data_IF_342428229024
#
_entry.id   IF_342428229024
#
_cell.length_a   1.000
_cell.length_b   1.000
_cell.length_c   1.000
_cell.angle_alpha   90.00
_cell.angle_beta   90.00
_cell.angle_gamma   90.00
#
_symmetry.space_group_name_H-M   'P 1'
#
loop_
_entity.id
_entity.type
_entity.pdbx_description
1 polymer ?
#
# COMPACT_ATOMS: atom_id res chain seq x y z
N UNK A 1 24.36 -46.28 -21.31
CA UNK A 1 24.89 -46.52 -22.85
C UNK A 1 23.99 -46.30 -23.48
N UNK A 2 24.59 -46.19 -24.75
CA UNK A 2 23.87 -46.15 -26.18
C UNK A 2 22.62 -46.01 -26.49
N UNK A 3 21.61 -45.42 -27.32
CA UNK A 3 20.27 -45.38 -28.12
C UNK A 3 21.04 -45.88 -29.39
N UNK A 4 20.15 -46.44 -30.48
CA UNK A 4 18.56 -46.33 -30.68
C UNK A 4 18.34 -47.33 -31.54
N UNK A 5 17.06 -47.05 -32.41
CA UNK A 5 16.74 -47.62 -33.61
C UNK A 5 15.48 -46.35 -33.94
N UNK A 6 15.77 -46.62 -35.32
CA UNK A 6 14.72 -45.65 -36.10
C UNK A 6 14.62 -45.92 -37.57
N UNK A 7 13.44 -45.71 -38.38
CA UNK A 7 13.10 -45.81 -39.48
C UNK A 7 11.79 -44.80 -40.21
N UNK A 8 11.68 -43.93 -41.07
CA UNK A 8 10.43 -43.43 -41.31
C UNK A 8 10.47 -43.42 -43.25
N UNK A 9 9.62 -43.14 -43.82
CA UNK A 9 9.14 -42.56 -45.29
C UNK A 9 8.77 -43.39 -46.44
N UNK A 10 8.01 -42.11 -47.07
CA UNK A 10 6.91 -42.43 -48.55
C UNK A 10 5.48 -42.86 -48.61
N UNK A 11 4.90 -42.58 -49.36
CA UNK A 11 4.75 -40.96 -50.32
C UNK A 11 3.08 -40.91 -51.13
N UNK A 12 2.55 -40.23 -50.84
CA UNK A 12 2.18 -39.22 -51.83
C UNK A 12 1.47 -39.81 -53.05
N UNK A 13 -0.39 -39.08 -52.58
CA UNK A 13 -0.78 -38.71 -54.48
C UNK A 13 -1.90 -39.54 -55.12
N UNK A 14 -3.04 -39.57 -55.26
CA UNK A 14 -3.81 -39.46 -55.98
C UNK A 14 -5.37 -38.75 -55.21
N UNK A 15 -6.04 -37.79 -56.29
CA UNK A 15 -6.51 -37.38 -57.37
C UNK A 15 -7.83 -38.17 -57.56
N UNK A 16 -9.26 -37.53 -57.81
CA UNK A 16 -9.88 -37.47 -58.86
C UNK A 16 -11.13 -36.17 -58.67
N UNK A 17 -11.71 -35.98 -60.18
CA UNK A 17 -12.57 -35.17 -60.63
C UNK A 17 -13.94 -35.69 -61.22
N UNK A 18 -14.75 -34.48 -61.16
CA UNK A 18 -15.60 -33.99 -62.22
C UNK A 18 -16.11 -32.48 -62.00
N UNK A 19 -16.16 -32.12 -63.08
CA UNK A 19 -16.80 -31.81 -64.34
C UNK A 19 -18.31 -31.17 -63.70
N UNK A 20 -19.17 -30.58 -64.46
CA UNK A 20 -18.98 -29.69 -66.05
C UNK A 20 -20.15 -28.82 -66.13
N UNK A 21 -20.28 -27.79 -66.88
CA UNK A 21 -19.71 -27.57 -68.41
C UNK A 21 -20.13 -26.17 -68.92
N UNK A 22 -19.21 -25.65 -69.50
CA UNK A 22 -19.40 -24.00 -70.82
C UNK A 22 -20.83 -23.06 -70.35
N UNK A 23 -21.73 -22.18 -71.08
CA UNK A 23 -21.33 -22.01 -72.86
C UNK A 23 -20.91 -19.79 -72.84
N UNK A 24 -20.10 -19.49 -73.39
CA UNK A 24 -19.80 -18.61 -74.91
C UNK A 24 -20.95 -17.46 -75.16
N UNK A 25 -20.29 -16.56 -75.90
CA UNK A 25 -19.11 -15.90 -76.55
C UNK A 25 -19.50 -14.76 -77.07
N UNK A 26 -18.34 -14.03 -78.07
CA UNK A 26 -18.45 -12.94 -79.24
C UNK A 26 -18.86 -11.29 -78.32
N UNK A 27 -18.32 -9.75 -79.11
CA UNK A 27 -17.24 -9.97 -79.95
C UNK A 27 -16.81 -8.37 -80.13
N UNK A 28 -15.77 -8.19 -80.12
CA UNK A 28 -14.99 -6.92 -81.15
C UNK A 28 -15.28 -5.16 -80.92
N UNK A 29 -15.06 -4.24 -81.49
CA UNK A 29 -14.51 -3.93 -82.75
C UNK A 29 -13.46 -2.87 -82.98
N UNK A 30 -12.62 -2.34 -83.41
CA UNK A 30 -11.77 -1.05 -83.70
C UNK A 30 -11.21 0.15 -82.95
N UNK A 31 -10.78 1.61 -83.34
CA UNK A 31 -9.91 1.28 -83.87
C UNK A 31 -8.42 2.68 -83.44
N UNK A 32 -7.33 2.67 -84.23
CA UNK A 32 -6.26 3.65 -84.40
C UNK A 32 -5.92 4.76 -83.20
N UNK A 33 -4.82 5.44 -83.14
CA UNK A 33 -3.86 5.32 -84.46
C UNK A 33 -1.95 5.27 -83.99
N UNK A 34 -1.21 5.78 -84.65
CA UNK A 34 0.32 5.88 -84.48
C UNK A 34 0.70 6.53 -83.96
N UNK A 35 1.95 6.57 -83.51
CA UNK A 35 3.38 6.81 -84.53
C UNK A 35 4.82 6.32 -83.72
N UNK A 36 5.36 5.51 -84.24
CA UNK A 36 7.02 5.28 -84.24
C UNK A 36 7.86 6.11 -84.43
N UNK A 37 8.99 6.23 -83.59
CA UNK A 37 10.85 6.52 -83.34
C UNK A 37 11.33 6.09 -82.59
N UNK A 38 12.46 6.01 -82.89
CA UNK A 38 13.62 5.35 -81.75
C UNK A 38 15.05 5.96 -82.21
N UNK A 39 15.20 6.88 -81.38
CA UNK A 39 17.10 6.47 -81.45
C UNK A 39 17.59 7.00 -79.50
N UNK A 40 19.07 6.64 -79.68
CA UNK A 40 19.34 6.83 -78.25
C UNK A 40 20.33 8.33 -78.02
N UNK A 41 20.48 8.86 -77.10
CA UNK A 41 22.23 9.40 -76.26
C UNK A 41 21.53 10.25 -74.82
N UNK A 42 21.46 10.01 -73.91
CA UNK A 42 21.47 11.24 -72.87
C UNK A 42 21.56 10.56 -71.49
N UNK A 43 21.90 9.49 -71.37
CA UNK A 43 21.46 8.94 -70.10
C UNK A 43 22.85 8.80 -68.66
N UNK A 44 24.13 9.32 -68.92
CA UNK A 44 25.34 9.33 -68.30
C UNK A 44 25.85 10.55 -67.63
N UNK A 45 24.82 11.46 -68.06
CA UNK A 45 24.93 12.80 -66.81
C UNK A 45 24.29 12.91 -65.82
N UNK A 46 23.48 12.19 -65.53
CA UNK A 46 22.01 12.39 -64.38
C UNK A 46 22.66 11.67 -63.14
N UNK A 47 23.09 10.81 -63.43
CA UNK A 47 24.01 9.61 -62.16
C UNK A 47 24.60 10.33 -61.15
N UNK A 48 25.99 11.33 -61.87
CA UNK A 48 27.26 11.70 -60.98
C UNK A 48 26.58 12.85 -59.81
N UNK A 49 25.25 13.61 -60.66
CA UNK A 49 24.96 14.79 -60.26
C UNK A 49 23.80 14.81 -58.61
N UNK A 50 23.39 12.72 -58.49
CA UNK A 50 22.40 12.74 -57.32
C UNK A 50 23.70 12.07 -56.20
N UNK A 51 24.77 11.56 -57.10
CA UNK A 51 25.91 11.12 -55.34
C UNK A 51 26.31 11.89 -54.93
N UNK A 52 26.80 13.20 -55.59
CA UNK A 52 27.12 14.62 -54.95
C UNK A 52 26.38 15.45 -54.05
N UNK A 53 25.44 15.66 -54.46
CA UNK A 53 24.10 15.96 -53.57
C UNK A 53 23.98 15.28 -52.48
N UNK A 54 24.26 13.87 -52.19
CA UNK A 54 24.03 13.26 -51.29
C UNK A 54 25.16 13.24 -50.07
N UNK A 55 26.27 13.07 -50.86
CA UNK A 55 27.71 13.43 -49.77
C UNK A 55 28.04 14.64 -48.90
N UNK A 56 27.32 15.69 -49.86
CA UNK A 56 27.23 17.07 -48.76
C UNK A 56 26.60 17.01 -47.92
N UNK A 57 25.45 16.55 -48.40
CA UNK A 57 23.75 16.46 -47.48
C UNK A 57 24.45 16.06 -46.33
N UNK A 58 25.33 14.81 -46.25
CA UNK A 58 25.79 14.00 -44.91
C UNK A 58 26.71 14.79 -44.49
N UNK A 59 27.70 15.43 -44.50
CA UNK A 59 28.69 16.58 -44.31
C UNK A 59 27.89 17.51 -43.27
N UNK A 60 27.25 18.19 -44.29
CA UNK A 60 26.18 19.44 -43.37
C UNK A 60 25.47 18.88 -42.03
N UNK A 61 24.57 17.74 -42.01
CA UNK A 61 23.65 17.18 -41.26
C UNK A 61 24.90 16.41 -39.62
N UNK A 62 26.04 15.96 -40.19
CA UNK A 62 27.12 15.80 -39.20
C UNK A 62 28.04 16.68 -38.59
N UNK A 63 28.30 18.01 -39.65
CA UNK A 63 28.80 19.24 -38.87
C UNK A 63 27.44 19.76 -37.80
N UNK A 64 26.39 19.78 -38.23
CA UNK A 64 25.74 20.40 -37.72
C UNK A 64 25.35 19.71 -36.61
N UNK A 65 25.12 19.02 -36.76
CA UNK A 65 24.58 18.08 -35.37
C UNK A 65 25.91 18.00 -34.70
N UNK A 66 27.35 18.08 -34.57
CA UNK A 66 28.11 18.20 -33.84
C UNK A 66 28.25 19.36 -33.04
N UNK A 67 28.15 20.67 -34.33
CA UNK A 67 28.36 21.80 -33.21
C UNK A 67 26.98 21.99 -32.51
N UNK A 68 25.29 21.26 -32.72
CA UNK A 68 24.56 21.65 -32.02
C UNK A 68 24.36 20.87 -30.64
N UNK A 69 25.31 20.02 -30.61
CA UNK A 69 25.52 18.95 -30.00
C UNK A 69 26.91 19.45 -28.79
N UNK A 70 27.81 20.12 -29.25
CA UNK A 70 28.80 20.58 -28.67
C UNK A 70 28.53 21.71 -28.16
N UNK A 71 27.70 22.64 -28.51
CA UNK A 71 27.35 23.63 -27.94
C UNK A 71 26.42 23.53 -26.62
N UNK A 72 25.07 22.54 -27.02
CA UNK A 72 24.13 22.20 -26.01
C UNK A 72 24.81 21.78 -24.93
N UNK A 73 26.12 21.02 -25.16
CA UNK A 73 27.08 20.28 -23.80
C UNK A 73 27.70 21.99 -22.98
N UNK A 74 28.07 22.79 -23.90
CA UNK A 74 28.77 24.04 -23.35
C UNK A 74 28.13 24.63 -22.77
N UNK A 75 26.50 24.88 -22.78
CA UNK A 75 25.24 25.78 -22.95
C UNK A 75 24.77 24.85 -21.29
N UNK A 76 24.99 23.75 -21.41
CA UNK A 76 24.61 22.55 -19.94
C UNK A 76 25.38 22.72 -19.11
N UNK A 77 26.86 22.92 -19.32
CA UNK A 77 27.81 23.16 -18.17
C UNK A 77 27.94 24.68 -17.97
N UNK A 78 27.38 25.84 -18.58
CA UNK A 78 27.01 27.23 -18.39
C UNK A 78 26.32 27.07 -17.16
N UNK A 79 24.85 26.28 -17.53
CA UNK A 79 24.12 26.52 -16.65
C UNK A 79 24.19 25.50 -15.44
N UNK A 80 24.64 24.54 -15.16
CA UNK A 80 25.42 24.07 -13.94
C UNK A 80 26.39 24.78 -13.14
N UNK A 81 27.74 25.52 -13.92
CA UNK A 81 28.17 26.28 -13.21
C UNK A 81 27.39 28.19 -12.87
N UNK A 82 26.38 28.39 -13.31
CA UNK A 82 25.38 29.52 -12.52
C UNK A 82 24.43 28.92 -11.67
N UNK A 83 24.10 27.79 -11.61
CA UNK A 83 23.27 27.52 -10.74
C UNK A 83 23.66 27.09 -9.21
N UNK A 84 25.48 27.42 -9.35
CA UNK A 84 25.50 26.54 -8.12
C UNK A 84 25.94 28.21 -6.97
N UNK A 85 25.85 29.28 -7.96
CA UNK A 85 26.16 30.58 -6.78
C UNK A 85 25.07 31.51 -6.36
N UNK A 86 23.68 30.69 -6.00
CA UNK A 86 22.62 31.16 -5.18
C UNK A 86 21.61 29.95 -4.38
N UNK A 87 22.70 29.51 -3.63
CA UNK A 87 22.28 28.98 -2.06
C UNK A 87 22.39 30.12 -0.95
N UNK A 88 21.28 30.70 -0.86
CA UNK A 88 20.83 30.80 -0.13
C UNK A 88 21.07 30.32 1.50
N UNK A 89 22.86 30.50 2.01
CA UNK A 89 23.09 30.02 2.96
C UNK A 89 22.54 30.74 4.13
N UNK A 90 22.03 30.44 4.83
CA UNK A 90 21.54 31.08 6.57
C UNK A 90 22.83 31.25 7.09
N UNK A 91 23.60 32.14 7.69
CA UNK A 91 24.80 32.49 8.11
C UNK A 91 23.65 32.66 9.40
N UNK A 92 23.47 31.63 9.81
CA UNK A 92 23.66 31.12 11.70
C UNK A 92 24.47 32.04 12.13
N UNK A 93 24.76 32.72 13.03
CA UNK A 93 25.70 33.48 13.35
C UNK A 93 26.30 32.49 14.53
N UNK A 94 27.74 32.09 14.04
CA UNK A 94 28.33 30.70 14.65
C UNK A 94 28.23 30.89 16.02
N UNK A 95 27.62 30.49 16.82
CA UNK A 95 27.14 30.11 18.26
C UNK A 95 28.80 29.37 18.81
N UNK A 96 29.24 29.81 19.56
CA UNK A 96 30.51 29.00 20.49
C UNK A 96 29.88 28.01 20.70
N UNK A 97 30.30 26.68 20.12
CA UNK A 97 29.88 25.58 20.61
C UNK A 97 30.86 24.76 21.77
N UNK A 98 30.59 25.54 22.68
CA UNK A 98 31.30 25.03 23.68
C UNK A 98 31.01 23.52 24.07
N UNK A 99 32.15 22.68 24.48
CA UNK A 99 32.42 21.41 24.56
C UNK A 99 31.52 20.07 25.42
N UNK A 100 30.49 20.72 25.73
CA UNK A 100 29.31 20.29 26.60
C UNK A 100 28.83 19.16 25.13
N UNK A 101 29.07 18.47 24.64
CA UNK A 101 28.74 17.20 23.60
C UNK A 101 27.64 17.44 23.64
N UNK A 102 26.81 17.87 22.58
CA UNK A 102 25.15 18.03 22.24
C UNK A 102 24.45 17.06 22.04
N UNK A 103 25.46 16.35 21.17
CA UNK A 103 24.97 14.45 21.06
C UNK A 103 24.32 13.81 22.20
N UNK A 104 24.89 13.64 23.09
CA UNK A 104 24.79 13.07 24.43
C UNK A 104 23.36 13.50 25.08
N UNK A 105 23.23 14.65 24.62
CA UNK A 105 22.36 16.02 25.82
C UNK A 105 20.88 15.71 24.87
N UNK A 106 20.91 16.00 23.93
CA UNK A 106 19.53 16.05 23.36
C UNK A 106 19.13 14.98 22.49
N UNK A 107 19.56 14.22 22.15
CA UNK A 107 19.32 12.49 21.32
C UNK A 107 18.10 11.49 21.90
N UNK A 108 17.15 12.27 22.85
CA UNK A 108 16.13 11.65 23.86
C UNK A 108 15.15 10.79 23.02
N UNK A 109 14.96 11.06 21.70
CA UNK A 109 14.22 10.10 20.74
C UNK A 109 14.99 8.72 20.53
N UNK A 110 16.35 8.73 20.51
CA UNK A 110 17.55 7.98 20.47
C UNK A 110 17.27 6.56 21.78
N UNK A 111 17.52 7.56 22.91
CA UNK A 111 17.62 7.04 24.32
C UNK A 111 16.04 6.37 24.40
N UNK A 112 14.69 6.52 24.36
CA UNK A 112 13.69 6.21 24.24
C UNK A 112 13.47 4.70 23.16
N UNK A 113 14.24 4.70 22.02
CA UNK A 113 13.69 3.85 21.07
C UNK A 113 15.01 2.45 21.57
N UNK A 114 16.35 2.98 21.96
CA UNK A 114 17.28 1.98 22.56
C UNK A 114 16.93 1.16 23.54
N UNK A 115 15.75 2.04 24.67
CA UNK A 115 15.04 1.33 25.76
C UNK A 115 13.66 0.88 25.06
N UNK A 116 13.48 1.19 24.27
CA UNK A 116 11.71 0.44 23.83
C UNK A 116 12.18 -0.99 22.90
N UNK A 117 13.19 -0.36 21.84
CA UNK A 117 13.07 -1.49 20.70
C UNK A 117 13.07 -2.95 21.03
N UNK A 118 13.92 -3.55 22.14
CA UNK A 118 14.06 -5.24 22.49
C UNK A 118 12.51 -5.80 22.92
N UNK A 119 11.33 -4.71 23.14
CA UNK A 119 10.05 -5.17 23.31
C UNK A 119 9.41 -5.24 22.37
N UNK A 120 9.59 -4.74 21.19
CA UNK A 120 9.05 -4.50 19.74
C UNK A 120 9.47 -5.37 18.66
N UNK A 121 8.07 -6.12 18.24
CA UNK A 121 8.31 -7.16 17.39
C UNK A 121 7.84 -7.19 15.82
N UNK A 122 8.15 -7.80 14.99
CA UNK A 122 7.45 -8.07 13.42
C UNK A 122 6.37 -8.80 13.52
N UNK A 123 5.07 -8.87 13.12
CA UNK A 123 4.14 -10.00 12.94
C UNK A 123 4.14 -10.15 11.21
N UNK A 124 4.37 -11.18 10.95
CA UNK A 124 3.79 -11.61 9.22
C UNK A 124 2.73 -12.59 9.19
N UNK A 125 1.91 -13.03 8.12
CA UNK A 125 1.33 -13.56 7.79
C UNK A 125 1.21 -14.04 6.57
N UNK A 126 1.82 -15.61 6.43
CA UNK A 126 2.25 -16.27 4.97
C UNK A 126 1.55 -17.11 4.59
N UNK A 127 0.64 -16.79 3.29
CA UNK A 127 0.31 -17.65 2.37
C UNK A 127 1.17 -19.30 2.33
N UNK A 128 1.18 -20.21 2.59
CA UNK A 128 1.77 -21.54 2.08
C UNK A 128 1.46 -22.03 0.71
N UNK A 129 -0.12 -21.38 0.43
CA UNK A 129 -0.64 -22.20 -0.55
C UNK A 129 -0.11 -20.96 -2.28
N UNK A 130 0.34 -20.03 -1.97
CA UNK A 130 0.61 -18.88 -3.14
C UNK A 130 1.70 -18.25 -2.67
N UNK A 131 2.87 -18.56 -4.14
CA UNK A 131 4.18 -18.24 -3.87
C UNK A 131 4.00 -17.06 -5.14
N UNK A 132 5.06 -15.91 -4.47
CA UNK A 132 5.48 -14.67 -5.54
C UNK A 132 6.33 -15.39 -6.84
N UNK A 133 6.03 -15.41 -7.73
CA UNK A 133 6.76 -15.40 -9.21
C UNK A 133 7.83 -15.14 -9.48
N UNK A 134 8.31 -14.13 -8.60
CA UNK A 134 9.49 -12.74 -9.24
C UNK A 134 10.47 -13.45 -8.02
N UNK A 135 9.98 -14.22 -6.54
CA UNK A 135 11.04 -14.63 -5.80
C UNK A 135 10.97 -15.81 -5.16
N UNK A 136 9.65 -16.89 -5.22
CA UNK A 136 9.81 -17.81 -5.28
C UNK A 136 9.39 -18.44 -3.97
N UNK A 137 8.99 -17.03 -3.10
CA UNK A 137 8.69 -16.98 -1.53
C UNK A 137 7.28 -17.23 -1.61
N UNK A 138 6.38 -17.16 -0.38
CA UNK A 138 4.93 -17.48 0.06
C UNK A 138 4.79 -15.59 0.55
N UNK A 139 3.63 -15.80 -0.40
CA UNK A 139 3.16 -14.22 -0.31
C UNK A 139 2.73 -13.77 1.01
N UNK A 140 2.96 -12.86 1.58
CA UNK A 140 2.50 -11.94 2.42
C UNK A 140 0.72 -11.55 2.41
N UNK A 141 0.27 -12.20 3.23
CA UNK A 141 -1.06 -11.67 3.46
C UNK A 141 -1.25 -10.55 4.07
N UNK A 142 -1.00 -10.26 5.09
CA UNK A 142 -0.70 -9.70 6.06
C UNK A 142 0.56 -9.30 7.14
N UNK A 143 1.07 -7.74 7.34
CA UNK A 143 2.02 -7.84 8.26
C UNK A 143 2.13 -6.26 9.32
N UNK A 144 2.93 -6.56 9.87
CA UNK A 144 3.13 -5.33 10.68
C UNK A 144 4.11 -5.24 12.14
N UNK A 145 3.85 -4.23 12.92
CA UNK A 145 4.59 -4.64 13.86
C UNK A 145 3.68 -5.39 15.40
N UNK A 146 3.81 -4.94 16.75
CA UNK A 146 3.78 -5.71 17.82
C UNK A 146 4.38 -5.39 18.54
N UNK A 147 3.92 -5.02 20.22
CA UNK A 147 5.18 -5.82 21.24
C UNK A 147 4.51 -6.35 22.65
N UNK A 148 5.56 -6.68 22.88
CA UNK A 148 5.32 -8.01 24.38
C UNK A 148 4.86 -7.33 25.40
N UNK A 149 4.11 -7.51 26.15
CA UNK A 149 3.25 -6.83 27.20
C UNK A 149 3.07 -8.02 28.51
N UNK A 150 3.43 -9.01 28.49
CA UNK A 150 3.56 -10.35 29.31
C UNK A 150 4.82 -10.93 29.11
N UNK A 151 5.82 -11.05 29.64
CA UNK A 151 7.41 -11.32 29.84
C UNK A 151 7.38 -13.00 29.43
N UNK A 152 6.10 -13.97 29.85
CA UNK A 152 5.53 -15.30 29.10
C UNK A 152 5.04 -15.34 27.61
N UNK A 153 5.27 -14.05 26.77
CA UNK A 153 5.19 -13.82 25.23
C UNK A 153 3.80 -13.61 25.23
N UNK A 154 2.81 -12.75 25.59
CA UNK A 154 1.84 -12.15 25.16
C UNK A 154 2.09 -10.74 24.67
N UNK A 155 2.00 -10.71 23.29
CA UNK A 155 2.13 -9.74 22.07
C UNK A 155 1.04 -9.41 22.35
N UNK A 156 0.79 -7.23 21.96
CA UNK A 156 -0.51 -6.80 21.93
C UNK A 156 -0.11 -6.32 20.66
N UNK A 157 -0.87 -5.91 19.73
CA UNK A 157 -1.08 -5.78 18.05
C UNK A 157 -2.40 -5.20 17.81
N UNK A 158 -2.16 -4.95 16.47
CA UNK A 158 -3.90 -4.48 15.55
C UNK A 158 -4.87 -5.93 15.50
N UNK A 159 -5.77 -5.92 15.59
CA UNK A 159 -6.66 -6.93 14.89
C UNK A 159 -6.37 -6.96 13.31
N UNK A 160 -6.40 -5.81 12.93
CA UNK A 160 -6.06 -6.07 11.08
C UNK A 160 -4.60 -6.43 10.90
N UNK A 161 -3.82 -6.01 11.57
CA UNK A 161 -2.48 -6.95 11.89
C UNK A 161 -2.95 -8.48 11.31
N UNK A 162 -3.44 -9.02 12.53
CA UNK A 162 -3.78 -10.30 12.30
C UNK A 162 -4.95 -10.74 11.69
N UNK A 163 -4.92 -10.20 10.40
CA UNK A 163 -6.43 -10.44 9.47
C UNK A 163 -7.49 -10.67 10.73
N UNK A 164 -7.96 -10.37 11.33
CA UNK A 164 -9.53 -10.09 11.98
C UNK A 164 -9.68 -11.58 12.61
N UNK A 165 -8.77 -12.55 12.73
CA UNK A 165 -9.56 -14.09 12.99
C UNK A 165 -8.71 -14.84 14.14
N UNK A 166 -9.37 -15.27 15.19
CA UNK A 166 -9.02 -15.81 16.10
C UNK A 166 -8.23 -17.17 16.08
N UNK A 167 -7.38 -17.83 16.63
CA UNK A 167 -6.89 -18.86 16.35
C UNK A 167 -5.60 -18.83 15.67
N UNK A 168 -5.72 -17.85 14.69
CA UNK A 168 -5.02 -17.73 13.44
C UNK A 168 -3.51 -17.52 13.70
N UNK A 169 -2.22 -18.97 13.11
CA UNK A 169 -1.15 -18.72 13.00
C UNK A 169 -0.55 -17.90 12.73
N UNK A 170 0.63 -16.85 13.38
CA UNK A 170 1.54 -15.78 12.71
C UNK A 170 2.68 -16.64 13.11
N UNK A 171 3.67 -15.69 11.97
CA UNK A 171 5.19 -15.76 12.18
C UNK A 171 5.49 -14.44 13.46
N UNK A 172 5.64 -14.32 14.23
CA UNK A 172 6.69 -13.29 15.59
C UNK A 172 8.38 -13.24 14.95
N UNK A 173 8.67 -12.27 14.43
CA UNK A 173 10.01 -12.05 14.97
C UNK A 173 10.63 -11.34 15.89
N UNK A 174 11.51 -11.47 16.72
CA UNK A 174 11.59 -10.55 17.65
C UNK A 174 13.04 -9.55 17.47
N UNK A 175 13.63 -8.38 18.07
CA UNK A 175 14.34 -7.76 17.99
C UNK A 175 15.72 -8.52 17.61
N UNK A 176 16.10 -9.37 18.24
CA UNK A 176 17.57 -10.45 18.36
C UNK A 176 17.28 -11.01 16.93
N UNK A 177 16.30 -10.85 16.25
CA UNK A 177 15.91 -11.36 14.71
C UNK A 177 15.68 -13.01 14.61
N UNK A 178 15.43 -13.13 16.06
CA UNK A 178 15.22 -14.80 16.23
C UNK A 178 13.12 -15.13 16.14
N UNK A 179 12.87 -15.94 15.37
CA UNK A 179 11.50 -15.92 14.30
C UNK A 179 10.36 -17.27 15.23
N UNK A 180 9.61 -16.89 15.87
CA UNK A 180 8.53 -18.19 16.48
C UNK A 180 7.07 -17.99 16.01
N UNK A 181 6.79 -19.41 15.93
CA UNK A 181 5.41 -19.48 15.53
C UNK A 181 4.65 -18.63 16.81
N UNK A 182 3.45 -17.91 16.38
CA UNK A 182 2.60 -16.94 17.49
C UNK A 182 1.20 -17.76 17.23
N UNK A 183 0.22 -17.53 18.12
CA UNK A 183 -1.09 -17.66 18.11
C UNK A 183 -1.89 -16.64 18.43
N UNK A 184 -2.91 -16.27 17.81
CA UNK A 184 -4.10 -15.37 18.28
C UNK A 184 -4.93 -15.51 19.51
N UNK A 185 -4.88 -15.50 20.40
CA UNK A 185 -5.56 -15.37 21.79
C UNK A 185 -6.42 -14.79 21.85
N UNK A 186 -6.93 -13.44 21.47
CA UNK A 186 -7.81 -12.68 21.84
C UNK A 186 -8.13 -11.61 20.82
N UNK A 187 -9.30 -11.10 20.27
CA UNK A 187 -9.31 -9.83 19.15
C UNK A 187 -10.62 -8.98 19.63
N UNK A 188 -10.40 -7.73 19.95
CA UNK A 188 -11.28 -7.00 20.03
C UNK A 188 -11.76 -5.97 18.48
N UNK A 189 -12.47 -6.69 17.40
CA UNK A 189 -12.68 -5.79 16.60
C UNK A 189 -13.17 -4.74 16.54
N UNK A 190 -14.19 -3.96 17.56
CA UNK A 190 -14.88 -2.66 17.72
C UNK A 190 -13.25 -1.82 18.02
N UNK A 191 -12.55 -1.75 18.62
CA UNK A 191 -11.36 -1.37 19.27
C UNK A 191 -10.13 -1.25 18.10
N UNK A 192 -9.97 -2.60 17.62
CA UNK A 192 -8.99 -2.87 16.51
C UNK A 192 -8.10 -2.88 17.40
N UNK A 193 -7.71 -3.66 18.24
CA UNK A 193 -7.03 -4.93 19.16
C UNK A 193 -6.58 -6.32 19.24
N UNK A 194 -5.77 -7.03 18.79
CA UNK A 194 -5.43 -8.54 19.14
C UNK A 194 -4.55 -8.43 20.16
N UNK A 195 -4.16 -9.77 20.76
CA UNK A 195 -3.16 -10.47 21.49
C UNK A 195 -2.54 -11.51 20.51
N UNK A 196 -1.41 -11.84 20.55
CA UNK A 196 -0.84 -12.89 20.18
C UNK A 196 0.06 -13.65 21.51
N UNK A 197 0.17 -14.82 21.14
CA UNK A 197 1.19 -15.58 22.11
C UNK A 197 1.96 -16.01 21.15
N UNK A 198 3.35 -16.18 22.30
CA UNK A 198 4.54 -16.95 21.40
C UNK A 198 5.06 -17.96 22.59
N UNK A 199 5.32 -19.39 22.50
CA UNK A 199 6.39 -19.95 23.45
C UNK A 199 7.53 -19.68 23.85
N UNK A 200 7.69 -18.53 24.63
CA UNK A 200 8.83 -17.72 24.87
C UNK A 200 8.73 -16.84 25.99
N UNK A 201 9.80 -17.74 27.48
CA UNK A 201 9.52 -16.89 28.53
C UNK A 201 11.11 -16.03 28.56
N UNK A 202 11.00 -14.79 29.33
CA UNK A 202 11.94 -13.94 30.44
C UNK A 202 12.29 -13.14 28.86
N UNK A 203 11.12 -12.87 28.31
CA UNK A 203 11.11 -11.83 27.06
C UNK A 203 11.40 -9.90 27.55
N UNK A 204 12.00 -9.38 27.00
CA UNK A 204 11.44 -7.90 27.75
C UNK A 204 9.88 -6.98 27.25
N UNK A 205 9.46 -6.53 28.35
CA UNK A 205 8.31 -6.00 28.27
C UNK A 205 8.06 -4.73 27.99
N UNK A 206 7.18 -4.22 27.25
CA UNK A 206 7.10 -2.65 26.87
C UNK A 206 6.32 -2.08 28.70
N UNK A 207 6.40 -1.11 29.07
CA UNK A 207 5.91 0.02 30.10
C UNK A 207 4.23 0.32 29.17
N UNK A 208 3.14 0.06 30.06
CA UNK A 208 2.44 0.85 29.88
C UNK A 208 1.76 1.71 30.48
N UNK A 209 1.87 3.19 29.46
CA UNK A 209 1.76 4.37 30.04
C UNK A 209 0.42 4.59 30.12
N UNK A 210 -0.14 6.05 30.46
CA UNK A 210 -1.41 6.36 30.70
C UNK A 210 -1.70 7.32 29.40
N UNK A 211 -2.77 7.18 28.62
CA UNK A 211 -3.30 7.95 27.68
C UNK A 211 -4.37 9.04 28.40
N UNK A 212 -4.67 9.31 29.34
CA UNK A 212 -5.69 10.14 30.44
C UNK A 212 -4.78 11.43 30.75
N UNK A 213 -3.41 11.55 30.62
CA UNK A 213 -2.92 12.65 31.02
C UNK A 213 -2.18 13.23 30.02
N UNK A 214 -2.26 12.82 28.95
CA UNK A 214 -2.15 13.27 27.36
C UNK A 214 -1.81 14.72 27.61
N UNK A 215 -0.62 15.45 26.76
CA UNK A 215 -0.90 16.76 26.63
C UNK A 215 -0.38 17.30 25.00
N UNK A 216 -1.55 17.87 24.33
CA UNK A 216 -0.99 18.38 23.06
C UNK A 216 0.31 18.93 23.43
N UNK A 217 1.35 18.66 21.92
CA UNK A 217 2.55 19.11 21.68
C UNK A 217 3.54 18.24 22.76
N UNK A 218 3.16 17.19 23.24
CA UNK A 218 4.12 16.11 24.07
C UNK A 218 4.71 15.42 22.79
N UNK A 219 6.12 15.04 22.87
CA UNK A 219 6.84 14.49 21.88
C UNK A 219 6.80 12.88 22.35
N UNK A 220 6.38 12.50 20.75
CA UNK A 220 6.09 11.01 20.79
C UNK A 220 7.11 9.77 19.87
N UNK A 221 7.08 8.90 19.92
CA UNK A 221 7.78 7.97 19.26
C UNK A 221 6.43 6.99 18.64
N UNK A 222 7.02 6.65 16.99
CA UNK A 222 5.79 5.72 16.45
C UNK A 222 6.86 4.33 16.14
N UNK A 223 6.76 3.48 16.94
CA UNK A 223 7.63 2.42 16.91
C UNK A 223 7.29 1.19 16.11
N UNK A 224 7.91 0.69 15.43
CA UNK A 224 7.79 -1.02 14.83
C UNK A 224 8.76 -1.68 15.08
N UNK A 225 8.91 -2.64 14.53
CA UNK A 225 10.16 -3.66 14.33
C UNK A 225 11.05 -3.22 13.16
N UNK A 226 12.31 -2.88 13.67
CA UNK A 226 13.57 -2.22 12.92
C UNK A 226 14.25 -3.57 11.79
N UNK A 227 13.29 -4.99 11.71
CA UNK A 227 13.51 -5.54 10.49
C UNK A 227 12.59 -5.91 9.62
N UNK A 228 11.84 -4.64 9.80
CA UNK A 228 10.79 -4.26 8.68
C UNK A 228 11.59 -3.79 7.15
N UNK A 229 11.15 -3.65 6.01
CA UNK A 229 11.97 -3.28 5.20
C UNK A 229 11.14 -1.52 4.77
N UNK A 230 10.46 -0.49 5.90
CA UNK A 230 9.66 -0.03 5.61
C UNK A 230 10.09 1.37 6.98
N UNK A 231 10.23 2.23 6.12
CA UNK A 231 10.16 3.57 7.52
C UNK A 231 8.92 2.84 8.77
N UNK A 232 9.85 2.52 9.92
CA UNK A 232 9.76 1.78 11.14
C UNK A 232 10.08 2.83 12.54
N UNK A 233 10.33 3.65 12.66
CA UNK A 233 10.64 4.27 13.58
C UNK A 233 10.93 6.28 12.72
N UNK A 234 9.61 6.46 14.07
CA UNK A 234 8.99 7.90 13.51
C UNK A 234 9.19 8.84 14.73
N UNK A 235 9.31 9.81 15.04
CA UNK A 235 9.14 11.09 16.24
C UNK A 235 8.18 12.15 15.79
N UNK A 236 7.27 12.59 16.09
CA UNK A 236 6.63 13.90 15.94
C UNK A 236 6.13 14.54 17.18
N UNK A 237 5.03 14.66 17.32
CA UNK A 237 4.29 15.61 18.61
C UNK A 237 2.58 15.09 18.54
N UNK A 238 1.87 14.94 20.30
CA UNK A 238 0.73 15.10 20.00
C UNK A 238 0.28 16.02 19.33
N UNK A 239 -1.05 15.91 18.60
CA UNK A 239 -1.62 17.15 17.96
C UNK A 239 -3.07 17.33 19.07
N UNK A 240 -3.64 16.01 19.03
CA UNK A 240 -4.79 15.86 19.29
C UNK A 240 -4.95 14.98 20.51
N UNK A 241 -5.51 14.82 21.83
CA UNK A 241 -5.28 13.70 22.62
C UNK A 241 -6.82 13.04 22.66
N UNK A 242 -8.01 13.58 22.12
CA UNK A 242 -9.15 12.77 21.89
C UNK A 242 -10.03 13.14 20.91
N UNK A 243 -9.47 12.83 19.69
CA UNK A 243 -9.86 12.87 18.13
C UNK A 243 -11.36 12.17 18.17
N UNK A 244 -12.99 11.88 18.14
CA UNK A 244 -13.21 11.70 18.56
C UNK A 244 -13.37 10.44 16.88
N UNK A 245 -13.85 9.24 17.12
CA UNK A 245 -13.72 8.12 15.74
C UNK A 245 -15.00 9.13 14.69
N UNK A 246 -15.98 9.42 15.30
CA UNK A 246 -16.77 9.95 14.39
C UNK A 246 -16.46 11.34 13.95
N UNK A 247 -15.57 12.16 14.23
CA UNK A 247 -15.16 13.27 13.42
C UNK A 247 -13.72 12.43 12.31
N UNK A 248 -13.36 11.52 12.35
CA UNK A 248 -12.50 10.64 11.31
C UNK A 248 -13.50 9.80 10.20
N UNK A 249 -14.70 9.75 11.00
CA UNK A 249 -15.68 8.75 9.77
C UNK A 249 -15.61 7.59 10.26
N UNK A 250 -15.24 6.97 11.26
CA UNK A 250 -14.96 5.65 11.90
C UNK A 250 -16.37 5.68 12.60
N UNK A 251 -17.24 4.51 12.19
CA UNK A 251 -18.19 3.86 13.59
C UNK A 251 -18.24 3.24 14.41
N UNK A 252 -17.04 4.07 15.27
CA UNK A 252 -16.59 3.49 16.12
C UNK A 252 -16.92 4.35 17.88
N UNK A 253 -16.94 3.52 19.02
CA UNK A 253 -16.82 4.69 20.23
C UNK A 253 -15.39 4.71 21.04
N UNK A 254 -14.75 5.73 19.83
CA UNK A 254 -13.56 5.57 21.01
C UNK A 254 -12.96 7.04 20.43
N UNK A 255 -12.02 7.66 21.16
CA UNK A 255 -11.38 8.68 20.80
C UNK A 255 -10.06 8.11 20.65
N UNK A 256 -9.52 8.60 19.17
CA UNK A 256 -7.93 8.34 19.05
C UNK A 256 -6.87 9.44 19.34
N UNK A 257 -5.70 9.04 19.60
CA UNK A 257 -4.63 9.92 19.70
C UNK A 257 -3.98 10.48 18.10
N UNK A 258 -4.23 11.79 18.15
CA UNK A 258 -3.52 12.25 16.74
C UNK A 258 -2.13 12.57 16.82
N UNK A 259 -1.26 12.30 15.54
CA UNK A 259 0.07 12.74 15.98
C UNK A 259 0.47 12.99 14.05
N UNK A 260 1.58 14.26 14.29
CA UNK A 260 1.97 13.79 13.16
C UNK A 260 3.19 13.36 12.55
N UNK A 261 3.69 12.27 13.52
CA UNK A 261 4.72 11.24 13.93
C UNK A 261 3.99 10.03 12.65
N UNK A 262 5.11 9.89 11.57
CA UNK A 262 4.11 9.56 10.65
C UNK A 262 3.88 7.77 10.90
N UNK A 263 2.67 7.11 10.62
CA UNK A 263 2.35 6.04 10.84
C UNK A 263 2.66 4.98 9.22
N UNK A 264 2.79 4.20 9.16
CA UNK A 264 3.19 3.32 7.93
C UNK A 264 2.61 1.92 8.22
N UNK A 265 2.65 0.81 6.76
CA UNK A 265 2.49 -0.66 7.57
C UNK A 265 4.03 -1.16 8.06
N UNK A 266 5.16 -0.66 8.00
CA UNK A 266 5.97 -0.88 9.15
C UNK A 266 5.68 -0.99 10.68
N UNK A 267 5.31 0.38 10.99
CA UNK A 267 4.87 0.39 12.37
C UNK A 267 3.65 0.51 12.85
N UNK A 268 2.80 0.07 12.03
CA UNK A 268 1.00 -0.14 12.47
C UNK A 268 1.12 -1.67 13.47
N UNK A 269 0.46 -1.59 14.30
CA UNK A 269 0.26 -2.46 15.61
C UNK A 269 1.68 -2.42 16.64
N UNK A 270 2.47 -1.47 16.27
CA UNK A 270 3.66 -0.94 17.05
C UNK A 270 3.47 -0.52 18.01
N UNK A 271 4.03 0.33 18.97
CA UNK A 271 3.60 1.34 20.20
C UNK A 271 3.91 2.62 19.53
N UNK A 272 3.04 3.66 19.88
CA UNK A 272 3.24 4.62 20.29
C UNK A 272 3.72 5.02 21.60
N UNK A 273 4.99 5.70 21.45
CA UNK A 273 5.96 5.58 22.88
C UNK A 273 6.17 7.16 23.27
N UNK A 274 5.89 7.73 24.36
CA UNK A 274 6.52 8.82 25.24
C UNK A 274 7.76 8.87 25.59
N UNK A 275 8.29 10.47 26.33
CA UNK A 275 9.46 10.12 26.07
C UNK A 275 10.43 9.24 27.97
N UNK A 276 9.31 8.34 28.51
CA UNK A 276 9.82 8.01 29.63
C UNK A 276 9.79 6.29 29.30
N UNK A 277 9.64 6.47 27.84
CA UNK A 277 9.61 5.06 27.09
C UNK A 277 8.82 3.78 27.84
N UNK A 278 7.64 4.71 27.85
CA UNK A 278 5.95 3.79 28.22
C UNK A 278 5.25 3.89 26.77
N UNK A 279 4.01 2.73 26.39
CA UNK A 279 3.96 2.95 25.46
C UNK A 279 2.39 3.10 25.68
N UNK A 280 2.13 4.69 25.23
CA UNK A 280 0.75 5.58 25.35
C UNK A 280 -0.49 5.02 24.68
N UNK A 281 -0.14 4.71 23.48
CA UNK A 281 -1.04 3.70 22.28
C UNK A 281 -0.52 3.11 21.43
N UNK A 282 -1.64 2.54 20.43
CA UNK A 282 -0.78 1.66 19.73
C UNK A 282 -1.14 2.48 18.33
N UNK A 283 -0.16 2.28 17.72
CA UNK A 283 -0.51 3.05 15.97
C UNK A 283 -1.14 2.42 14.91
N UNK A 284 -2.55 2.87 14.70
CA UNK A 284 -3.56 2.33 14.39
C UNK A 284 -3.43 2.68 12.55
N UNK A 285 -3.40 3.85 12.27
CA UNK A 285 -3.52 4.31 10.94
C UNK A 285 -3.01 5.82 10.61
N UNK A 286 -2.68 5.90 9.15
CA UNK A 286 -2.19 7.15 8.28
C UNK A 286 -3.26 7.84 7.53
N UNK A 287 -3.99 8.44 8.05
CA UNK A 287 -4.86 9.17 6.92
C UNK A 287 -3.97 9.92 6.22
N UNK A 288 -3.57 10.63 6.53
CA UNK A 288 -2.67 11.74 5.61
C UNK A 288 -1.25 12.04 6.23
N UNK A 289 -0.79 12.43 4.55
CA UNK A 289 1.39 13.50 5.65
C UNK A 289 0.70 14.38 6.46
N UNK A 290 1.19 14.33 8.04
CA UNK A 290 1.29 14.61 9.10
C UNK A 290 0.36 14.43 10.09
N UNK A 291 -1.02 13.59 9.70
CA UNK A 291 -1.99 13.31 10.13
C UNK A 291 -1.96 11.51 10.10
N UNK A 292 -1.73 11.30 11.36
CA UNK A 292 -1.60 9.77 11.93
C UNK A 292 -2.76 9.48 13.35
N UNK A 293 -3.05 8.21 13.40
CA UNK A 293 -3.89 8.12 14.79
C UNK A 293 -3.43 6.56 15.12
N UNK A 294 -3.60 6.80 16.64
CA UNK A 294 -3.30 5.27 17.48
C UNK A 294 -4.60 6.06 18.76
N UNK A 295 -4.51 4.26 18.97
CA UNK A 295 -5.75 3.83 19.66
C UNK A 295 -5.32 3.70 20.93
N UNK A 296 -5.45 5.18 21.93
CA UNK A 296 -4.89 5.11 23.20
C UNK A 296 -4.79 3.95 24.50
N UNK A 297 -3.94 3.55 25.10
CA UNK A 297 -3.20 2.50 25.39
C UNK A 297 -3.86 1.78 26.57
N UNK A 298 -5.51 3.39 27.06
CA UNK A 298 -6.19 2.20 28.74
C UNK A 298 -6.98 1.54 27.88
N UNK A 299 -7.56 1.95 26.62
CA UNK A 299 -8.37 0.88 25.74
C UNK A 299 -7.77 -0.17 25.81
N UNK A 300 -6.22 -0.86 26.09
CA UNK A 300 -6.08 -1.86 25.20
C UNK A 300 -5.37 -2.44 26.70
N UNK A 301 -5.27 -1.83 28.16
CA UNK A 301 -5.41 -2.35 29.15
C UNK A 301 -6.47 -2.75 29.78
N UNK A 302 -7.91 -2.53 29.52
CA UNK A 302 -9.08 -2.94 29.66
C UNK A 302 -9.62 -3.93 28.84
N UNK A 303 -9.08 -4.22 27.41
CA UNK A 303 -8.83 -4.98 26.83
C UNK A 303 -8.15 -6.61 27.38
N UNK A 304 -6.51 -6.40 27.71
CA UNK A 304 -5.97 -6.77 28.55
C UNK A 304 -6.55 -7.39 29.81
N UNK A 305 -6.95 -6.61 30.87
CA UNK A 305 -8.02 -7.23 31.78
C UNK A 305 -9.23 -7.98 31.21
N UNK A 306 -9.76 -7.68 30.44
CA UNK A 306 -10.66 -8.44 29.80
C UNK A 306 -10.20 -10.19 29.37
N UNK A 307 -9.01 -10.36 29.04
CA UNK A 307 -8.52 -11.10 28.32
C UNK A 307 -7.95 -12.20 29.46
N UNK A 308 -7.54 -11.42 30.05
CA UNK A 308 -6.64 -12.07 31.59
C UNK A 308 -8.21 -12.86 32.59
N UNK A 309 -9.42 -11.91 32.87
CA UNK A 309 -10.77 -12.33 33.20
C UNK A 309 -11.15 -13.65 32.29
N UNK A 310 -10.96 -13.82 31.68
CA UNK A 310 -11.33 -15.06 30.96
C UNK A 310 -10.49 -16.02 30.82
N UNK A 311 -9.45 -16.16 30.52
CA UNK A 311 -8.11 -17.00 31.10
C UNK A 311 -7.88 -17.52 32.33
N UNK A 312 -8.65 -16.56 33.59
CA UNK A 312 -8.48 -17.52 34.94
C UNK A 312 -9.99 -17.21 34.85
N UNK A 313 -10.93 -18.14 34.33
CA UNK A 313 -12.19 -18.55 34.11
C UNK A 313 -13.01 -17.54 35.38
N UNK A 314 -12.68 -16.43 36.00
CA UNK A 314 -13.80 -15.75 36.81
C UNK A 314 -14.35 -14.71 36.75
N UNK A 315 -14.73 -14.79 34.81
CA UNK A 315 -15.73 -13.55 34.85
C UNK A 315 -16.42 -14.35 33.49
N UNK A 316 -17.70 -14.52 34.04
CA UNK A 316 -19.14 -14.90 33.26
C UNK A 316 -18.90 -15.84 31.96
N UNK A 317 -19.44 -16.99 31.67
CA UNK A 317 -21.02 -16.78 31.93
C UNK A 317 -21.96 -15.94 31.20
N UNK A 318 -21.11 -15.20 30.31
CA UNK A 318 -21.36 -14.27 29.24
C UNK A 318 -20.29 -14.38 28.12
N UNK A 319 -20.07 -14.98 27.75
CA UNK A 319 -19.36 -15.31 26.09
C UNK A 319 -20.60 -14.14 25.56
N UNK A 320 -20.13 -13.26 24.85
CA UNK A 320 -21.40 -12.69 24.18
C UNK A 320 -21.50 -13.83 22.94
N UNK A 321 -22.82 -14.46 23.14
CA UNK A 321 -23.37 -15.52 22.48
C UNK A 321 -22.94 -15.66 20.87
N UNK A 322 -21.61 -16.66 20.35
CA UNK A 322 -20.48 -16.40 19.63
C UNK A 322 -20.97 -15.19 18.32
N UNK A 323 -21.24 -13.69 18.26
CA UNK A 323 -21.67 -13.18 17.65
C UNK A 323 -21.38 -13.34 16.00
N UNK A 324 -22.03 -13.68 15.26
CA UNK A 324 -21.68 -14.07 13.97
C UNK A 324 -21.58 -12.83 12.79
N UNK A 325 -20.59 -12.20 13.66
CA UNK A 325 -20.52 -10.78 12.60
C UNK A 325 -19.68 -11.30 11.36
N UNK A 326 -20.56 -11.13 10.24
CA UNK A 326 -20.24 -10.29 9.07
C UNK A 326 -19.30 -10.00 8.85
N UNK A 327 -18.38 -10.37 7.72
CA UNK A 327 -17.15 -9.46 7.69
C UNK A 327 -16.33 -9.07 6.23
N UNK A 328 -15.74 -8.17 5.60
CA UNK A 328 -15.75 -7.87 4.36
C UNK A 328 -14.19 -7.86 4.30
N UNK A 329 -13.42 -7.28 5.72
CA UNK A 329 -11.73 -6.78 5.66
C UNK A 329 -11.43 -5.63 4.78
N UNK A 330 -12.34 -4.86 5.10
CA UNK A 330 -12.20 -3.44 5.03
C UNK A 330 -11.63 -2.55 5.99
N UNK A 331 -10.87 -1.18 6.36
CA UNK A 331 -10.82 -0.17 7.05
C UNK A 331 -11.76 0.72 6.19
N UNK A 332 -12.46 1.33 7.16
CA UNK A 332 -13.38 2.58 6.38
C UNK A 332 -13.44 3.62 7.38
N UNK A 333 -13.82 4.95 6.50
CA UNK A 333 -13.39 6.24 6.79
C UNK A 333 -14.79 6.94 6.27
N UNK A 334 -15.65 7.16 6.94
CA UNK A 334 -16.83 8.77 6.58
C UNK A 334 -16.24 9.76 5.47
N UNK A 335 -17.01 10.05 4.89
CA UNK A 335 -16.63 11.89 4.21
C UNK A 335 -17.20 12.76 4.67
N UNK A 336 -16.14 13.24 6.56
CA UNK A 336 -17.34 13.86 6.87
C UNK A 336 -16.58 15.18 6.51
N UNK A 337 -17.09 16.64 6.50
CA UNK A 337 -16.92 17.91 5.79
C UNK A 337 -15.45 18.44 6.20
N UNK A 338 -15.08 18.34 6.89
CA UNK A 338 -13.55 18.68 7.09
C UNK A 338 -12.42 17.44 6.57
N UNK A 339 -12.31 16.56 6.70
CA UNK A 339 -11.92 15.14 6.21
C UNK A 339 -11.89 15.13 4.48
N UNK A 340 -13.09 15.25 4.25
CA UNK A 340 -13.33 15.33 2.68
C UNK A 340 -12.25 16.87 1.92
N UNK A 341 -12.82 18.21 2.62
CA UNK A 341 -11.96 19.62 2.36
C UNK A 341 -9.89 18.90 2.13
N UNK A 342 -9.45 18.38 3.44
CA UNK A 342 -8.20 17.64 3.73
C UNK A 342 -7.69 16.64 2.85
N UNK A 343 -8.84 15.78 2.65
CA UNK A 343 -8.37 14.84 1.36
C UNK A 343 -8.54 15.60 -0.13
N UNK A 344 -9.03 16.15 -0.45
CA UNK A 344 -9.77 16.81 -1.77
C UNK A 344 -7.98 17.67 -2.19
N UNK A 345 -7.46 18.36 -1.14
CA UNK A 345 -6.22 19.03 -1.52
C UNK A 345 -4.91 17.94 -1.40
N UNK A 346 -4.89 17.01 -0.89
CA UNK A 346 -4.19 16.50 -0.68
C UNK A 346 -3.93 15.13 -1.76
N UNK A 347 -5.24 14.37 -2.64
CA UNK A 347 -5.28 13.19 -3.21
C UNK A 347 -5.65 14.00 -4.33
N UNK A 348 -5.06 13.41 -5.49
CA UNK A 348 -5.66 13.73 -6.79
C UNK A 348 -6.33 12.65 -7.50
N UNK A 349 -7.35 13.04 -7.90
CA UNK A 349 -8.82 12.10 -8.03
C UNK A 349 -10.04 12.36 -7.89
N UNK A 350 -10.09 12.92 -6.58
CA UNK A 350 -11.68 13.12 -6.20
C UNK A 350 -12.60 13.68 -6.62
N UNK A 351 -13.04 13.62 -7.27
CA UNK A 351 -14.37 14.32 -8.10
C UNK A 351 -14.89 15.33 -7.12
N UNK A 352 -15.19 16.65 -7.74
CA UNK A 352 -16.22 17.70 -7.38
C UNK A 352 -17.23 17.07 -6.57
N UNK A 353 -17.95 15.93 -7.35
CA UNK A 353 -19.42 15.76 -7.50
C UNK A 353 -20.07 15.02 -6.23
N UNK A 354 -18.70 14.13 -5.51
CA UNK A 354 -18.72 13.30 -4.26
C UNK A 354 -19.24 14.77 -3.23
N UNK A 355 -20.60 14.20 -3.01
CA UNK A 355 -20.76 15.27 -1.60
C UNK A 355 -20.88 14.20 -0.47
N UNK A 356 -21.53 13.10 -0.60
CA UNK A 356 -21.24 11.76 0.50
C UNK A 356 -20.43 10.81 0.43
N UNK A 357 -20.29 9.54 1.17
CA UNK A 357 -19.88 8.42 0.78
C UNK A 357 -18.73 8.24 1.73
N UNK A 358 -18.15 6.82 1.78
CA UNK A 358 -17.12 6.12 2.78
C UNK A 358 -15.77 5.83 1.93
N UNK A 359 -14.83 6.08 2.49
CA UNK A 359 -13.38 6.05 1.70
C UNK A 359 -12.63 4.77 2.19
N UNK A 360 -12.97 4.03 1.15
CA UNK A 360 -11.79 2.47 1.96
C UNK A 360 -10.54 2.58 2.09
N UNK A 361 -10.29 3.17 3.14
CA UNK A 361 -8.94 3.11 3.55
C UNK A 361 -8.14 2.23 3.39
N UNK A 362 -8.29 1.06 3.59
CA UNK A 362 -7.74 -0.79 3.21
C UNK A 362 -8.47 -1.47 3.12
N UNK A 363 -8.09 -2.41 2.22
CA UNK A 363 -8.36 -4.06 2.21
C UNK A 363 -7.24 -4.95 2.06
N UNK A 364 -8.39 -5.93 2.75
CA UNK A 364 -7.00 -7.21 3.47
C UNK A 364 -7.00 -8.37 2.49
N UNK A 365 -6.17 -8.31 2.29
CA UNK A 365 -5.46 -9.34 1.28
C UNK A 365 -6.08 -10.83 1.53
N UNK A 366 -7.03 -11.25 0.73
CA UNK A 366 -8.07 -12.46 0.43
C UNK A 366 -9.40 -12.38 1.20
N UNK A 367 -10.37 -10.99 2.03
CA UNK A 367 -10.93 -10.71 2.13
C UNK A 367 -11.98 -11.10 1.33
N UNK A 368 -13.40 -11.30 1.71
CA UNK A 368 -14.26 -11.10 0.70
C UNK A 368 -14.29 -9.58 -0.33
N UNK A 369 -13.83 -8.52 0.39
CA UNK A 369 -13.87 -7.44 -0.30
C UNK A 369 -12.75 -7.49 -1.80
N UNK A 370 -11.33 -7.84 -1.19
CA UNK A 370 -10.38 -8.27 -2.13
C UNK A 370 -10.34 -9.09 -3.28
N UNK A 371 -11.60 -9.85 -2.66
CA UNK A 371 -12.42 -11.06 -4.00
C UNK A 371 -13.01 -10.43 -4.59
N UNK A 372 -14.04 -9.53 -4.32
CA UNK A 372 -14.94 -8.84 -5.27
C UNK A 372 -14.22 -7.58 -6.22
N UNK A 373 -12.98 -7.16 -5.45
CA UNK A 373 -11.97 -6.30 -6.62
C UNK A 373 -12.15 -4.92 -6.00
N UNK A 374 -12.62 -4.88 -4.77
CA UNK A 374 -12.25 -3.26 -4.17
C UNK A 374 -10.81 -3.09 -3.55
N UNK A 375 -10.90 -1.48 -3.19
CA UNK A 375 -9.22 -0.94 -3.43
C UNK A 375 -9.50 -0.20 -2.21
N UNK A 376 -7.82 0.05 -1.83
CA UNK A 376 -8.35 1.05 -1.18
C UNK A 376 -7.83 2.41 -2.08
N UNK A 377 -8.46 3.55 -1.41
CA UNK A 377 -8.63 4.77 -2.62
C UNK A 377 -10.31 4.75 -3.04
N UNK A 378 -11.01 3.65 -2.41
CA UNK A 378 -12.30 3.63 -3.31
C UNK A 378 -13.13 4.30 -2.35
N UNK A 379 -14.20 4.94 -3.10
CA UNK A 379 -15.40 5.89 -2.17
C UNK A 379 -16.22 5.09 -2.78
N UNK A 380 -17.08 4.48 -1.40
CA UNK A 380 -18.21 3.84 -1.50
C UNK A 380 -19.58 4.95 -1.47
N UNK A 381 -20.03 5.16 -2.61
CA UNK A 381 -21.09 5.55 -2.53
C UNK A 381 -23.33 5.27 -2.01
N UNK A 382 -23.15 4.37 -2.10
CA UNK A 382 -24.33 3.44 -2.01
C UNK A 382 -24.26 1.90 -1.58
N UNK A 383 -25.15 1.50 -1.54
CA UNK A 383 -25.09 0.21 -0.79
C UNK A 383 -26.64 -0.49 -0.92
N UNK A 384 -26.60 -1.48 -1.84
CA UNK A 384 -27.73 -2.04 -1.87
C UNK A 384 -28.85 -1.07 -2.36
N UNK A 385 -28.34 -0.03 -3.63
CA UNK A 385 -29.43 0.74 -3.60
C UNK A 385 -29.54 1.96 -2.74
N UNK A 386 -29.50 2.10 -1.67
CA UNK A 386 -29.05 2.90 -0.45
C UNK A 386 -28.22 3.85 -0.57
N UNK A 387 -28.14 5.41 0.02
CA UNK A 387 -26.57 6.05 -0.43
C UNK A 387 -26.06 5.71 1.12
N UNK A 388 -24.77 5.92 1.14
CA UNK A 388 -24.13 5.64 2.39
C UNK A 388 -23.52 6.92 2.87
N UNK A 389 -24.01 7.14 3.87
CA UNK A 389 -24.09 8.61 4.43
C UNK A 389 -22.95 8.71 5.68
N UNK A 390 -22.67 7.02 5.81
CA UNK A 390 -21.75 6.77 6.86
C UNK A 390 -21.11 5.29 7.00
N UNK A 391 -20.12 4.86 7.72
CA UNK A 391 -19.80 3.77 7.71
C UNK A 391 -20.95 2.54 8.44
N UNK A 392 -21.67 3.63 8.91
CA UNK A 392 -22.45 2.76 9.84
C UNK A 392 -23.75 2.02 8.61
N UNK A 393 -23.49 2.71 8.14
CA UNK A 393 -24.83 2.87 6.66
C UNK A 393 -24.06 0.92 6.24
N UNK A 394 -22.72 0.80 5.63
CA UNK A 394 -22.16 -0.18 5.03
C UNK A 394 -22.35 -1.35 6.34
N UNK A 395 -21.88 -1.39 7.86
CA UNK A 395 -22.42 -2.09 8.92
C UNK A 395 -23.57 -3.00 8.97
N UNK A 396 -24.29 -2.26 9.19
CA UNK A 396 -25.67 -2.29 8.74
C UNK A 396 -26.23 -2.99 7.61
N UNK A 397 -25.27 -2.80 6.88
CA UNK A 397 -25.94 -3.75 5.35
C UNK A 397 -25.27 -5.09 4.94
N UNK A 398 -24.17 -4.81 6.00
CA UNK A 398 -23.05 -5.72 5.88
C UNK A 398 -24.42 -7.38 6.98
N UNK A 399 -24.84 -6.88 7.74
CA UNK A 399 -25.30 -8.04 9.24
C UNK A 399 -26.64 -8.21 8.07
N UNK A 400 -26.94 -7.37 7.55
CA UNK A 400 -28.58 -7.43 7.26
C UNK A 400 -28.34 -8.62 5.53
N UNK A 401 -27.72 -8.65 4.56
CA UNK A 401 -27.33 -9.14 3.67
C UNK A 401 -26.80 -10.24 3.36
N UNK A 402 -26.78 -11.05 2.16
CA UNK A 402 -25.75 -12.11 1.68
C UNK A 402 -24.64 -11.79 0.70
N UNK A 403 -25.40 -10.41 0.42
CA UNK A 403 -23.80 -9.92 -0.93
C UNK A 403 -24.84 -8.43 -0.76
N UNK A 404 -23.84 -7.54 -0.98
CA UNK A 404 -23.74 -5.93 -0.80
C UNK A 404 -23.21 -5.74 -2.48
N UNK A 405 -24.23 -5.38 -2.73
CA UNK A 405 -24.53 -4.06 -4.32
C UNK A 405 -23.83 -3.02 -3.68
N UNK A 406 -22.59 -2.37 -4.07
CA UNK A 406 -21.59 -1.19 -3.86
C UNK A 406 -21.79 -0.41 -5.08
N UNK A 407 -22.29 0.79 -5.05
CA UNK A 407 -21.73 1.95 -5.67
C UNK A 407 -20.33 2.58 -5.60
N UNK A 408 -19.34 2.20 -6.45
CA UNK A 408 -17.99 2.94 -5.91
C UNK A 408 -17.23 3.87 -7.15
N UNK A 409 -16.99 4.93 -6.11
CA UNK A 409 -15.84 6.29 -7.29
C UNK A 409 -14.90 5.57 -6.94
N UNK A 410 -13.82 4.83 -8.14
CA UNK A 410 -12.82 4.81 -8.22
C UNK A 410 -12.36 5.63 -9.24
N UNK A 411 -11.22 7.03 -8.71
CA UNK A 411 -10.50 8.12 -9.59
C UNK A 411 -12.09 8.88 -10.57
N UNK A 412 -12.00 8.79 -11.55
CA UNK A 412 -13.29 9.54 -12.11
C UNK A 412 -14.66 8.38 -12.83
N UNK A 413 -14.44 7.06 -12.70
CA UNK A 413 -14.89 5.74 -12.58
C UNK A 413 -16.11 5.52 -11.61
N UNK A 414 -16.89 5.30 -11.87
CA UNK A 414 -18.43 4.52 -11.12
C UNK A 414 -18.15 3.00 -11.41
N UNK A 415 -18.23 2.20 -10.55
CA UNK A 415 -18.17 1.04 -10.53
C UNK A 415 -19.36 0.01 -9.74
N UNK A 416 -19.81 -0.95 -10.31
CA UNK A 416 -20.42 -1.28 -9.36
C UNK A 416 -19.73 -2.68 -9.30
N UNK A 417 -19.77 -3.09 -7.77
CA UNK A 417 -18.91 -4.14 -6.88
C UNK A 417 -19.97 -4.95 -5.97
N UNK A 418 -20.37 -6.37 -6.35
CA UNK A 418 -20.56 -6.88 -5.47
C UNK A 418 -19.68 -8.03 -4.55
N UNK A 419 -19.83 -8.35 -3.43
CA UNK A 419 -19.03 -9.07 -2.26
C UNK A 419 -20.52 -9.79 -1.22
N UNK A 420 -19.84 -10.71 -1.43
CA UNK A 420 -20.40 -11.54 -0.07
C UNK A 420 -19.95 -12.18 1.09
N UNK A 421 -20.15 -11.33 2.33
CA UNK A 421 -19.59 -11.17 3.57
C UNK A 421 -19.33 -12.66 3.97
N UNK A 422 -18.34 -12.70 4.97
CA UNK A 422 -17.86 -14.32 5.29
C UNK A 422 -18.31 -14.12 6.94
N UNK A 423 -18.60 -14.97 7.79
CA UNK A 423 -18.73 -15.04 9.05
C UNK A 423 -17.52 -15.84 9.81
N UNK A 424 -17.30 -15.32 11.11
CA UNK A 424 -16.05 -15.46 11.71
C UNK A 424 -16.78 -16.20 13.02
#
# INVERSE_FOLDING_TARGET
MAAPLTRISWSILKRNQFQYKQILTVSDVNRFTQYKCSYTEERKSRISNKTIRNTLLYAVFFSGFGYIWYRWKDDYQHCLNNSTNSMFAVYAKQASWNDSNNRNKYNFIADVVEKSAPAVVYIEIKNTRKYDFSTGKPLNISNGSGFIVESDGLILTNAHVVNARPNTIVKVRLYDGTTYTGVVEDIDMLNDLATVRIDKKNLPVMKLGSSANLRPGEFVVAIGSPLSLSNTITSGVISSVNRHSQELGLDKQMAYIQTDAAITFGNSGGPLVNLDAEAIGINAMKVTSGISFAIPIDYAKDFLKRAELRRKGKGMKHIPEKVKTQYIGVTMLTLTSDLFYELQKKLKGISHNVTHGVLIYKVNIGSPAHIGGLRAGDIVTHVNDEPVISSATIYKAIESTKTLRLVVIREMQVLHIRIEPEEI
#
